data_IF_369044396452
#
_entry.id   IF_369044396452
#
_cell.length_a   1.000
_cell.length_b   1.000
_cell.length_c   1.000
_cell.angle_alpha   90.00
_cell.angle_beta   90.00
_cell.angle_gamma   90.00
#
_symmetry.space_group_name_H-M   'P 1'
#
loop_
_entity.id
_entity.type
_entity.pdbx_description
1 polymer ?
#
# COMPACT_ATOMS: atom_id res chain seq x y z
N UNK A 1 4.52 -6.43 -36.61
CA UNK A 1 3.74 -4.93 -36.77
C UNK A 1 2.21 -5.13 -36.00
N UNK A 2 1.52 -5.87 -36.74
CA UNK A 2 0.44 -6.54 -35.97
C UNK A 2 0.27 -7.21 -34.62
N UNK A 3 1.19 -8.15 -34.31
CA UNK A 3 1.40 -8.82 -33.19
C UNK A 3 2.21 -7.83 -32.06
N UNK A 4 2.75 -6.52 -31.88
CA UNK A 4 3.56 -6.37 -31.13
C UNK A 4 2.32 -5.06 -31.04
N UNK A 5 1.30 -4.81 -31.89
CA UNK A 5 -0.03 -4.01 -31.22
C UNK A 5 -0.96 -5.31 -30.41
N UNK A 6 -1.38 -5.93 -30.91
CA UNK A 6 -2.18 -6.93 -29.90
C UNK A 6 -1.26 -7.06 -28.84
N UNK A 7 0.11 -7.19 -27.80
CA UNK A 7 0.66 -7.37 -26.98
C UNK A 7 0.83 -6.25 -25.98
N UNK A 8 0.83 -4.72 -26.73
CA UNK A 8 0.62 -3.72 -26.45
C UNK A 8 -0.26 -3.57 -25.35
N UNK A 9 -1.23 -3.73 -26.03
CA UNK A 9 -2.83 -4.27 -26.18
C UNK A 9 -3.52 -4.42 -24.85
N UNK A 10 -3.14 -5.53 -24.73
CA UNK A 10 -3.38 -6.91 -23.64
C UNK A 10 -2.34 -6.14 -22.31
N UNK A 11 -1.09 -5.48 -22.20
CA UNK A 11 -0.36 -5.34 -21.12
C UNK A 11 -1.44 -3.32 -20.82
N UNK A 12 -2.11 -2.66 -21.39
CA UNK A 12 -2.57 -1.80 -21.38
C UNK A 12 -3.76 -2.19 -20.84
N UNK A 13 -4.76 -2.96 -21.04
CA UNK A 13 -5.85 -3.82 -20.77
C UNK A 13 -5.58 -3.71 -19.21
N UNK A 14 -4.25 -4.91 -19.19
CA UNK A 14 -4.09 -5.21 -18.05
C UNK A 14 -3.87 -4.26 -16.94
N UNK A 15 -2.83 -3.46 -17.22
CA UNK A 15 -2.21 -1.81 -16.35
C UNK A 15 -3.53 -1.16 -15.82
N UNK A 16 -4.38 -1.08 -16.78
CA UNK A 16 -5.51 -0.28 -16.69
C UNK A 16 -7.03 -0.75 -15.46
N UNK A 17 -6.83 -2.22 -15.67
CA UNK A 17 -7.70 -2.71 -14.79
C UNK A 17 -6.98 -3.29 -13.25
N UNK A 18 -5.37 -3.17 -13.22
CA UNK A 18 -5.02 -2.94 -12.09
C UNK A 18 -4.86 -1.38 -11.09
N UNK A 19 -4.63 -0.52 -12.43
CA UNK A 19 -4.55 1.07 -11.82
C UNK A 19 -6.11 1.13 -11.13
N UNK A 20 -7.13 0.73 -12.11
CA UNK A 20 -8.48 1.16 -11.35
C UNK A 20 -8.62 0.80 -9.94
N UNK A 21 -8.57 -0.41 -9.67
CA UNK A 21 -8.64 -1.42 -8.75
C UNK A 21 -7.76 -0.58 -7.46
N UNK A 22 -6.36 -0.67 -7.70
CA UNK A 22 -5.64 -0.01 -7.04
C UNK A 22 -5.83 1.74 -6.79
N UNK A 23 -6.50 2.10 -7.18
CA UNK A 23 -6.95 3.57 -7.40
C UNK A 23 -7.79 3.97 -6.37
N UNK A 24 -8.95 2.90 -6.05
CA UNK A 24 -10.31 2.87 -5.28
C UNK A 24 -9.34 2.39 -3.91
N UNK A 25 -8.68 1.69 -3.72
CA UNK A 25 -8.09 1.00 -2.21
C UNK A 25 -6.79 1.81 -2.22
N UNK A 26 -6.11 2.66 -2.73
CA UNK A 26 -5.27 3.75 -2.30
C UNK A 26 -5.74 5.15 -2.03
N UNK A 27 -6.94 5.44 -2.69
CA UNK A 27 -7.89 6.55 -1.95
C UNK A 27 -8.37 6.06 -0.89
N UNK A 28 -9.19 5.14 -0.28
CA UNK A 28 -9.80 4.58 0.82
C UNK A 28 -8.13 4.59 1.74
N UNK A 29 -7.13 4.34 1.95
CA UNK A 29 -6.03 4.22 2.20
C UNK A 29 -5.40 5.70 2.62
N UNK A 30 -5.11 6.44 1.26
CA UNK A 30 -5.28 7.75 1.56
C UNK A 30 -6.01 8.37 2.48
N UNK A 31 -7.10 8.90 2.02
CA UNK A 31 -8.33 8.90 3.23
C UNK A 31 -8.06 8.49 4.62
N UNK A 32 -7.77 7.70 5.00
CA UNK A 32 -7.89 7.48 6.00
C UNK A 32 -6.48 7.72 6.56
N UNK A 33 -5.62 7.81 6.33
CA UNK A 33 -4.12 8.30 6.47
C UNK A 33 -4.33 10.15 6.94
N UNK A 34 -4.71 10.71 5.19
CA UNK A 34 -5.27 11.80 5.83
C UNK A 34 -6.16 12.49 6.80
N UNK A 35 -7.29 11.64 7.25
CA UNK A 35 -7.83 11.83 8.14
C UNK A 35 -6.95 11.66 10.03
N UNK A 36 -6.36 10.67 10.00
CA UNK A 36 -5.69 10.27 10.90
C UNK A 36 -4.11 11.41 11.14
N UNK A 37 -3.68 11.86 9.86
CA UNK A 37 -2.61 13.20 9.72
C UNK A 37 -3.47 14.22 10.35
N UNK A 38 -4.68 14.49 9.88
CA UNK A 38 -5.77 15.83 10.49
C UNK A 38 -5.69 15.20 11.56
N UNK A 39 -6.24 14.47 12.08
CA UNK A 39 -6.69 14.30 13.74
C UNK A 39 -5.46 14.10 14.85
N UNK A 40 -4.32 13.70 14.29
CA UNK A 40 -2.91 13.09 15.40
C UNK A 40 -2.00 13.76 15.19
N UNK A 41 -1.68 14.40 13.87
CA UNK A 41 -0.62 15.32 13.48
C UNK A 41 0.68 14.71 14.04
N UNK A 42 0.09 13.01 13.10
CA UNK A 42 0.80 12.43 13.02
C UNK A 42 1.50 11.62 11.79
N UNK A 43 2.75 11.84 10.98
CA UNK A 43 3.03 11.45 10.11
C UNK A 43 2.99 10.36 9.64
N UNK A 44 2.36 9.72 8.86
CA UNK A 44 2.44 8.37 8.47
C UNK A 44 3.75 7.48 8.12
N UNK A 45 5.03 8.43 7.73
CA UNK A 45 6.25 7.49 8.49
C UNK A 45 6.67 6.95 10.07
N UNK A 46 5.95 8.03 11.27
CA UNK A 46 6.13 7.94 11.97
C UNK A 46 4.80 6.33 12.73
N UNK A 47 3.84 6.63 11.58
CA UNK A 47 3.00 5.29 12.28
C UNK A 47 3.69 3.87 11.64
N UNK A 48 4.47 3.71 10.35
CA UNK A 48 5.22 3.22 10.20
C UNK A 48 6.66 2.77 10.67
N UNK A 49 7.04 3.47 11.32
CA UNK A 49 8.13 3.43 12.10
C UNK A 49 7.72 2.66 13.76
N UNK A 50 6.85 3.26 14.26
CA UNK A 50 6.01 2.25 15.41
C UNK A 50 5.37 1.20 15.20
N UNK A 51 4.97 0.76 13.95
CA UNK A 51 4.15 -0.49 13.76
C UNK A 51 5.66 -1.52 13.43
N UNK A 52 6.70 -0.78 12.74
CA UNK A 52 8.00 -1.89 13.02
C UNK A 52 8.68 -2.08 13.89
N UNK A 53 8.57 -0.83 15.26
CA UNK A 53 9.37 -1.14 16.41
C UNK A 53 8.22 -1.99 17.55
N UNK A 54 7.11 -2.02 17.02
CA UNK A 54 6.13 -3.03 17.43
C UNK A 54 5.85 -4.59 17.20
N UNK A 55 6.21 -4.42 15.79
CA UNK A 55 6.52 -6.15 15.30
C UNK A 55 7.63 -6.38 15.24
N UNK A 56 8.51 -6.00 15.72
CA UNK A 56 10.42 -6.22 16.45
C UNK A 56 9.88 -6.48 17.82
N UNK A 57 9.52 -5.43 18.19
CA UNK A 57 9.31 -6.19 19.62
C UNK A 57 8.55 -7.24 20.05
N UNK A 58 7.44 -7.55 19.23
CA UNK A 58 6.84 -8.86 19.07
C UNK A 58 7.54 -10.20 18.90
N UNK A 59 8.61 -10.09 17.53
CA UNK A 59 8.99 -11.01 17.18
C UNK A 59 10.21 -11.41 18.01
N UNK A 60 10.68 -10.34 18.86
CA UNK A 60 11.81 -10.52 20.06
C UNK A 60 11.10 -11.27 21.44
N UNK A 61 9.81 -11.29 21.09
CA UNK A 61 10.00 -12.24 22.31
C UNK A 61 10.04 -13.77 22.43
N UNK A 62 11.34 -14.24 22.84
CA UNK A 62 11.38 -15.57 22.85
C UNK A 62 10.40 -16.54 23.31
N UNK A 63 9.69 -17.62 22.22
CA UNK A 63 9.29 -18.71 23.11
C UNK A 63 9.82 -18.87 23.75
N UNK A 64 10.47 -18.98 25.20
CA UNK A 64 10.88 -19.73 26.38
C UNK A 64 9.78 -20.66 26.80
N UNK A 65 9.69 -21.65 26.19
CA UNK A 65 9.45 -22.81 27.33
C UNK A 65 9.84 -23.97 26.78
#
# INVERSE_FOLDING_TARGET
MIITLLVAWITFILLWKIVKTTIKTAITYAAIVVLLYFGFDITPQDILHKLSEITQNISQTPVSN
#
